data_IF_131853866864
#
_entry.id   IF_131853866864
#
_cell.length_a   1.000
_cell.length_b   1.000
_cell.length_c   1.000
_cell.angle_alpha   90.00
_cell.angle_beta   90.00
_cell.angle_gamma   90.00
#
_symmetry.space_group_name_H-M   'P 1'
#
loop_
_entity.id
_entity.type
_entity.pdbx_description
1 polymer ?
#
# COMPACT_ATOMS: atom_id res chain seq x y z
N UNK A 1 26.71 -9.44 26.59
CA UNK A 1 25.62 -8.36 26.47
C UNK A 1 26.34 -8.48 24.51
N UNK A 2 25.03 -9.39 24.33
CA UNK A 2 24.19 -9.37 23.00
C UNK A 2 22.69 -10.08 22.55
N UNK A 3 22.14 -8.85 23.53
CA UNK A 3 20.56 -9.38 23.25
C UNK A 3 20.32 -7.87 23.08
N UNK A 4 19.27 -7.63 22.17
CA UNK A 4 18.66 -5.78 21.66
C UNK A 4 18.92 -5.71 20.21
N UNK A 5 19.91 -6.72 19.21
CA UNK A 5 19.97 -6.46 17.66
C UNK A 5 18.52 -7.26 17.11
N UNK A 6 17.96 -7.69 18.21
CA UNK A 6 16.55 -8.12 17.63
C UNK A 6 15.40 -6.95 17.31
N UNK A 7 15.81 -6.91 15.62
CA UNK A 7 15.08 -6.34 14.98
C UNK A 7 13.67 -6.32 15.30
N UNK A 8 13.36 -5.71 16.25
CA UNK A 8 11.77 -5.47 17.10
C UNK A 8 11.01 -5.00 16.57
N UNK A 9 10.77 -5.44 14.88
CA UNK A 9 9.23 -5.08 14.02
C UNK A 9 8.26 -4.32 15.17
N UNK A 10 8.24 -3.62 15.67
CA UNK A 10 7.31 -2.68 16.04
C UNK A 10 5.83 -2.59 15.74
N UNK A 11 4.67 -3.64 16.24
CA UNK A 11 3.76 -3.99 15.29
C UNK A 11 2.72 -3.05 15.12
N UNK A 12 2.90 -1.61 15.97
CA UNK A 12 2.34 -0.46 16.14
C UNK A 12 2.67 0.04 14.93
N UNK A 13 3.80 0.54 14.67
CA UNK A 13 4.52 0.38 13.45
C UNK A 13 4.12 0.56 12.36
N UNK A 14 3.76 -1.22 11.95
CA UNK A 14 3.41 -1.98 10.73
C UNK A 14 2.54 -1.62 10.68
N UNK A 15 1.51 -1.65 12.12
CA UNK A 15 0.16 -1.16 11.48
C UNK A 15 -0.03 -0.18 10.87
N UNK A 16 0.82 1.22 11.43
CA UNK A 16 0.57 3.05 10.62
C UNK A 16 1.08 3.07 9.39
N UNK A 17 2.15 1.94 9.35
CA UNK A 17 2.53 1.99 8.37
C UNK A 17 1.91 1.07 6.89
N UNK A 18 1.13 0.68 7.11
CA UNK A 18 0.50 -0.35 6.64
C UNK A 18 -0.68 0.49 5.72
N UNK A 19 -1.98 1.32 6.88
CA UNK A 19 -3.15 2.25 7.12
C UNK A 19 -2.39 3.63 6.41
N UNK A 20 -0.85 3.87 6.33
CA UNK A 20 -0.24 5.08 5.58
C UNK A 20 -0.47 4.78 3.97
N UNK A 21 -0.28 3.58 3.79
CA UNK A 21 0.14 3.50 2.30
C UNK A 21 -1.52 2.90 1.70
N UNK A 22 -2.39 2.42 2.37
CA UNK A 22 -4.04 2.54 1.77
C UNK A 22 -4.56 3.44 1.70
N UNK A 23 -4.63 4.71 2.77
CA UNK A 23 -4.96 6.00 2.84
C UNK A 23 -3.90 6.64 1.38
N UNK A 24 -2.50 6.20 1.38
CA UNK A 24 -2.12 6.68 0.19
C UNK A 24 -3.01 6.01 -1.06
N UNK A 25 -2.81 5.08 -1.35
CA UNK A 25 -3.64 4.36 -2.50
C UNK A 25 -5.16 4.67 -2.88
N UNK A 26 -5.70 5.09 -1.69
CA UNK A 26 -7.12 5.48 -1.90
C UNK A 26 -7.16 6.60 -2.42
N UNK A 27 -6.40 7.74 -1.77
CA UNK A 27 -5.79 9.25 -2.15
C UNK A 27 -5.61 9.29 -3.49
N UNK A 28 -4.49 8.11 -3.90
CA UNK A 28 -3.95 8.17 -5.77
C UNK A 28 -5.37 7.62 -6.47
N UNK A 29 -6.15 6.64 -5.93
CA UNK A 29 -7.17 6.82 -6.85
C UNK A 29 -8.14 7.64 -7.41
N UNK A 30 -8.31 7.86 -6.10
CA UNK A 30 -9.33 9.53 -6.78
C UNK A 30 -8.97 10.76 -7.53
N UNK A 31 -7.57 10.83 -7.10
CA UNK A 31 -7.52 11.94 -7.75
C UNK A 31 -6.98 11.27 -9.11
N UNK A 32 -6.70 9.82 -9.67
CA UNK A 32 -6.27 9.76 -10.84
C UNK A 32 -7.96 9.61 -11.42
N UNK A 33 -8.90 9.21 -10.84
CA UNK A 33 -10.25 9.13 -11.15
C UNK A 33 -11.02 10.69 -11.59
N UNK A 34 -10.29 11.49 -10.62
CA UNK A 34 -10.61 13.10 -11.58
C UNK A 34 -9.73 13.61 -12.74
N UNK A 35 -8.73 13.31 -12.54
CA UNK A 35 -7.65 14.00 -13.56
C UNK A 35 -8.56 12.87 -14.95
N UNK A 36 -8.97 11.66 -14.79
CA UNK A 36 -9.29 10.92 -16.43
C UNK A 36 -10.75 11.62 -16.38
N UNK A 37 -11.40 12.23 -15.61
CA UNK A 37 -12.08 13.11 -16.16
C UNK A 37 -12.21 14.60 -16.89
N UNK A 38 -11.44 15.02 -15.88
CA UNK A 38 -10.63 16.65 -16.63
C UNK A 38 -10.15 15.83 -17.79
N UNK A 39 -9.39 15.06 -18.54
CA UNK A 39 -8.63 14.48 -19.75
C UNK A 39 -9.84 14.54 -20.41
N UNK A 40 -11.04 13.30 -20.11
CA UNK A 40 -11.80 13.38 -21.14
C UNK A 40 -12.80 14.17 -21.71
N UNK A 41 -13.29 15.02 -20.89
CA UNK A 41 -13.87 16.36 -21.30
C UNK A 41 -13.14 17.07 -22.15
N UNK A 42 -11.71 17.09 -21.99
CA UNK A 42 -10.73 17.94 -22.84
C UNK A 42 -10.69 17.08 -24.46
N UNK A 43 -10.47 16.07 -24.54
CA UNK A 43 -10.08 15.02 -25.53
C UNK A 43 -11.69 15.04 -26.44
N UNK A 44 -12.72 15.30 -25.41
CA UNK A 44 -14.16 15.26 -26.59
C UNK A 44 -14.05 16.60 -27.36
N UNK A 45 -13.14 17.42 -27.09
CA UNK A 45 -13.33 19.05 -27.94
C UNK A 45 -12.27 19.13 -28.66
N UNK A 46 -10.96 17.96 -28.31
CA UNK A 46 -9.81 17.87 -29.11
C UNK A 46 -9.42 16.57 -29.98
N UNK A 47 -9.98 16.64 -31.42
CA UNK A 47 -9.52 15.65 -32.43
C UNK A 47 -8.75 15.90 -33.44
N UNK A 48 -8.42 14.65 -34.44
CA UNK A 48 -7.86 14.75 -35.16
C UNK A 48 -6.27 13.99 -34.67
N UNK A 49 -5.39 13.86 -35.39
CA UNK A 49 -3.96 13.16 -35.04
C UNK A 49 -3.37 13.27 -33.96
N UNK A 50 -3.22 14.89 -33.48
CA UNK A 50 -2.63 14.90 -32.33
C UNK A 50 -3.91 14.85 -30.91
N UNK A 51 -5.14 14.80 -31.15
CA UNK A 51 -6.12 14.42 -30.18
C UNK A 51 -5.58 12.67 -29.78
N UNK A 52 -5.41 12.13 -30.98
CA UNK A 52 -5.75 10.49 -31.30
C UNK A 52 -3.72 9.87 -29.92
N UNK A 53 -3.28 10.89 -30.77
CA UNK A 53 -1.74 10.59 -30.09
C UNK A 53 -1.69 11.03 -28.55
N UNK A 54 -2.11 11.49 -28.35
CA UNK A 54 -2.47 12.35 -27.07
C UNK A 54 -3.05 11.33 -25.94
N UNK A 55 -4.62 11.06 -26.95
CA UNK A 55 -5.45 9.69 -25.83
C UNK A 55 -4.57 8.44 -25.38
N UNK A 56 -3.93 7.75 -26.68
CA UNK A 56 -2.71 6.60 -26.65
C UNK A 56 -1.66 6.83 -25.65
N UNK A 57 -1.07 8.18 -25.15
CA UNK A 57 -0.51 8.35 -24.15
C UNK A 57 -1.00 8.67 -22.98
N UNK A 58 -2.28 8.86 -22.81
CA UNK A 58 -3.39 9.39 -21.82
C UNK A 58 -3.47 7.72 -20.91
N UNK A 59 -3.90 6.78 -21.97
CA UNK A 59 -4.19 5.74 -21.81
C UNK A 59 -2.85 4.41 -21.15
N UNK A 60 -1.68 4.99 -21.70
CA UNK A 60 -0.74 4.13 -20.85
C UNK A 60 -0.46 4.68 -19.81
N UNK A 61 -0.46 5.93 -19.69
CA UNK A 61 -0.14 6.50 -18.21
C UNK A 61 -0.77 6.26 -17.15
N UNK A 62 -1.97 5.94 -17.52
CA UNK A 62 -3.57 5.78 -16.64
C UNK A 62 -3.20 4.49 -16.35
N UNK A 63 -3.34 3.48 -17.08
CA UNK A 63 -2.47 1.80 -16.74
C UNK A 63 -1.24 2.32 -15.87
N UNK A 64 -0.26 2.72 -16.13
CA UNK A 64 1.16 2.55 -14.69
C UNK A 64 0.50 3.22 -13.88
N UNK A 65 -0.36 4.63 -13.54
CA UNK A 65 -0.66 4.79 -12.12
C UNK A 65 -1.68 3.83 -11.32
N UNK A 66 -2.66 3.78 -12.42
CA UNK A 66 -3.13 2.40 -11.88
C UNK A 66 -2.20 0.94 -11.01
N UNK A 67 -1.47 0.53 -11.85
CA UNK A 67 -0.15 -0.57 -11.24
C UNK A 67 0.33 0.20 -10.11
N UNK A 68 0.34 1.74 -9.88
CA UNK A 68 1.07 2.01 -9.08
C UNK A 68 0.28 2.20 -7.69
N UNK A 69 -1.04 2.61 -7.61
CA UNK A 69 -2.07 2.04 -6.55
C UNK A 69 -2.29 0.81 -6.02
N UNK A 70 -2.02 -0.33 -7.37
CA UNK A 70 -2.41 -1.47 -6.90
C UNK A 70 -0.96 -1.93 -6.03
N UNK A 71 -0.12 -1.63 -6.16
CA UNK A 71 1.10 -1.67 -5.71
C UNK A 71 1.22 -1.67 -3.75
N UNK A 72 0.67 -0.41 -3.83
CA UNK A 72 0.26 0.15 -2.27
C UNK A 72 -0.16 -0.69 -2.07
N UNK A 73 -0.93 -1.09 -2.40
CA UNK A 73 -2.26 -1.63 -1.40
C UNK A 73 -1.92 -3.26 -1.70
N UNK A 74 -0.69 -3.68 -2.41
CA UNK A 74 -0.44 -5.24 -1.83
C UNK A 74 0.85 -5.49 -0.96
N UNK A 75 1.26 -3.63 -0.96
CA UNK A 75 2.51 -3.61 0.25
C UNK A 75 1.56 -3.35 1.38
N UNK A 76 1.10 -2.80 1.82
CA UNK A 76 -0.07 -2.46 3.19
C UNK A 76 -0.11 -3.52 3.61
N UNK A 77 -0.91 -4.52 2.26
CA UNK A 77 -1.15 -5.58 3.21
C UNK A 77 0.07 -7.02 3.66
N UNK A 78 0.89 -6.98 2.77
CA UNK A 78 2.08 -7.56 3.44
C UNK A 78 2.40 -7.10 4.79
N UNK A 79 2.61 -5.83 5.07
CA UNK A 79 3.15 -5.21 6.35
C UNK A 79 1.58 -5.42 7.37
N UNK A 80 1.07 -5.74 7.36
CA UNK A 80 -0.04 -5.72 7.52
C UNK A 80 -0.13 -7.27 8.39
N UNK A 81 -0.07 -8.55 7.31
CA UNK A 81 0.26 -9.45 7.67
C UNK A 81 1.42 -9.79 8.59
N UNK A 82 2.77 -9.35 8.29
CA UNK A 82 3.82 -9.88 8.58
C UNK A 82 3.53 -9.14 10.35
N UNK A 83 3.17 -7.62 10.06
CA UNK A 83 3.11 -7.41 11.93
C UNK A 83 1.96 -8.42 12.76
N UNK A 84 0.73 -8.67 12.40
CA UNK A 84 0.09 -9.66 12.92
C UNK A 84 0.68 -11.05 13.06
N UNK A 85 1.29 -11.59 12.43
CA UNK A 85 2.48 -12.85 12.28
C UNK A 85 3.35 -12.22 13.56
N UNK A 86 4.25 -11.43 13.75
CA UNK A 86 4.89 -10.87 14.93
C UNK A 86 4.25 -11.10 16.07
N UNK A 87 2.97 -10.01 16.45
CA UNK A 87 2.12 -10.17 17.62
C UNK A 87 1.55 -11.72 18.04
N UNK A 88 1.27 -12.80 16.83
CA UNK A 88 1.23 -13.71 17.48
C UNK A 88 2.30 -14.96 17.98
N UNK A 89 3.11 -14.33 17.32
CA UNK A 89 4.34 -15.50 18.03
C UNK A 89 4.85 -14.90 19.31
N UNK A 90 4.93 -13.73 19.70
CA UNK A 90 5.36 -12.61 20.84
C UNK A 90 4.38 -13.18 21.74
N UNK A 91 2.79 -13.40 21.72
CA UNK A 91 1.89 -13.85 22.57
C UNK A 91 2.41 -15.45 22.69
N UNK A 92 2.41 -15.95 21.55
CA UNK A 92 3.05 -17.34 22.36
C UNK A 92 3.65 -17.75 23.05
N UNK A 93 4.98 -17.17 22.46
CA UNK A 93 6.10 -17.35 23.35
C UNK A 93 5.90 -17.09 24.82
N UNK A 94 5.03 -15.48 24.85
CA UNK A 94 4.71 -15.18 26.19
C UNK A 94 4.38 -15.88 27.56
N UNK A 95 3.69 -16.76 26.51
CA UNK A 95 2.60 -17.81 27.20
C UNK A 95 3.46 -19.31 27.59
N UNK A 96 4.23 -19.46 26.72
CA UNK A 96 5.50 -20.76 26.74
C UNK A 96 6.10 -20.16 28.37
N UNK A 97 6.65 -18.98 27.92
CA UNK A 97 7.37 -18.32 29.31
C UNK A 97 6.84 -18.95 30.03
N UNK A 98 5.97 -18.08 30.32
CA UNK A 98 5.08 -18.06 31.58
C UNK A 98 4.45 -19.63 32.32
N UNK A 99 4.77 -20.38 31.60
CA UNK A 99 4.12 -22.08 32.07
C UNK A 99 5.31 -22.36 32.12
N UNK A 100 6.93 -22.13 31.96
CA UNK A 100 7.76 -22.58 32.59
C UNK A 100 8.11 -22.05 33.64
N UNK A 101 8.16 -20.69 34.08
CA UNK A 101 8.39 -20.10 35.30
C UNK A 101 7.51 -20.12 36.27
N UNK A 102 6.46 -21.17 36.18
CA UNK A 102 5.11 -21.64 37.17
C UNK A 102 5.30 -23.13 36.77
N UNK A 103 5.64 -24.01 36.65
CA UNK A 103 6.30 -25.19 37.04
C UNK A 103 7.63 -25.48 37.48
#
# INVERSE_FOLDING_TARGET
MAADNELRADPQMMAGFAQALLGGAESLRNQLAELDGHVGEMLGGWQGGSGSAYSAAWELWHRGAREVETGLSVLAEAVDQAGKGYQHNEAASAQLVRRVHRG
#
